data_IF_647026173635
#
_entry.id   IF_647026173635
#
_cell.length_a   1.000
_cell.length_b   1.000
_cell.length_c   1.000
_cell.angle_alpha   90.00
_cell.angle_beta   90.00
_cell.angle_gamma   90.00
#
_symmetry.space_group_name_H-M   'P 1'
#
loop_
_entity.id
_entity.type
_entity.pdbx_description
1 polymer ?
#
# COMPACT_ATOMS: atom_id res chain seq x y z
N UNK A 1 1.29 0.94 4.94
CA UNK A 1 0.63 2.37 5.19
C UNK A 1 -0.40 2.47 4.26
N UNK A 2 -1.47 3.21 4.30
CA UNK A 2 -2.27 3.35 3.41
C UNK A 2 -2.65 4.67 3.19
N UNK A 3 -2.96 4.79 1.67
CA UNK A 3 -3.00 6.19 1.33
C UNK A 3 -4.43 6.11 0.47
N UNK A 4 -5.62 6.98 1.09
CA UNK A 4 -6.83 6.78 0.55
C UNK A 4 -7.36 8.14 1.06
N UNK A 5 -8.32 8.51 0.11
CA UNK A 5 -8.98 9.78 0.83
C UNK A 5 -10.31 9.65 1.07
N UNK A 6 -10.62 8.40 1.11
CA UNK A 6 -11.52 7.74 1.08
C UNK A 6 -12.22 7.03 1.85
N UNK A 7 -12.36 7.82 2.85
CA UNK A 7 -13.10 6.53 4.70
C UNK A 7 -13.08 5.24 4.98
N UNK A 8 -14.54 5.20 3.81
CA UNK A 8 -14.91 3.68 3.45
C UNK A 8 -14.12 2.85 3.45
N UNK A 9 -13.48 3.14 2.24
CA UNK A 9 -13.15 2.35 1.29
C UNK A 9 -11.06 1.48 1.96
N UNK A 10 -10.36 2.99 2.56
CA UNK A 10 -9.75 3.11 3.81
C UNK A 10 -9.78 2.36 4.79
N UNK A 11 -10.80 2.62 5.47
CA UNK A 11 -11.06 1.38 6.55
C UNK A 11 -11.27 0.18 6.74
N UNK A 12 -12.58 -0.37 5.06
CA UNK A 12 -12.29 -1.43 5.12
C UNK A 12 -11.10 -2.44 4.62
N UNK A 13 -10.15 -1.67 4.08
CA UNK A 13 -8.90 -2.09 3.98
C UNK A 13 -8.20 -2.42 4.74
N UNK A 14 -8.32 -1.27 6.43
CA UNK A 14 -7.10 -0.90 7.68
C UNK A 14 -8.26 -2.51 8.39
N UNK A 15 -9.10 -3.10 8.14
CA UNK A 15 -10.00 -3.57 9.12
C UNK A 15 -9.03 -5.48 8.47
N UNK A 16 -9.77 -4.94 7.25
CA UNK A 16 -9.08 -6.97 6.87
C UNK A 16 -7.53 -6.83 6.70
N UNK A 17 -6.29 -5.98 6.73
CA UNK A 17 -5.38 -6.11 7.11
C UNK A 17 -4.95 -6.21 8.18
N UNK A 18 -5.93 -5.75 9.37
CA UNK A 18 -5.53 -6.13 10.69
C UNK A 18 -6.09 -7.38 11.01
N UNK A 19 -7.18 -8.17 10.29
CA UNK A 19 -7.55 -8.96 10.27
C UNK A 19 -6.45 -9.90 10.01
N UNK A 20 -5.47 -10.19 8.81
CA UNK A 20 -4.67 -11.04 8.40
C UNK A 20 -3.73 -10.83 9.30
N UNK A 21 -2.98 -9.79 9.74
CA UNK A 21 -1.82 -9.07 10.52
C UNK A 21 -2.51 -8.15 11.62
N UNK A 22 -2.62 -9.31 12.44
CA UNK A 22 -3.26 -8.52 13.50
C UNK A 22 -1.95 -7.25 14.85
N UNK A 23 -1.13 -7.84 14.34
CA UNK A 23 0.15 -7.00 14.57
C UNK A 23 0.86 -5.75 13.78
N UNK A 24 0.05 -5.81 12.81
CA UNK A 24 0.79 -4.89 11.65
C UNK A 24 0.18 -3.01 12.20
N UNK A 25 1.40 -2.47 11.97
CA UNK A 25 1.57 -1.05 12.46
C UNK A 25 0.82 -0.22 11.16
N UNK A 26 -0.67 -0.09 11.08
CA UNK A 26 -1.06 0.98 9.63
C UNK A 26 -0.92 1.93 10.11
N UNK A 27 -0.36 2.87 9.08
CA UNK A 27 -0.56 4.07 9.43
C UNK A 27 -1.22 4.40 7.90
N UNK A 28 -2.73 6.07 8.56
CA UNK A 28 -3.05 6.57 7.17
C UNK A 28 -2.77 7.57 7.19
N UNK A 29 -2.50 7.83 5.26
CA UNK A 29 -2.20 9.34 5.03
C UNK A 29 -4.02 9.17 3.80
N UNK A 30 -4.15 10.75 3.59
CA UNK A 30 -4.85 11.33 2.95
C UNK A 30 -4.72 12.12 1.42
N UNK A 31 -3.63 12.43 2.04
CA UNK A 31 -3.04 13.20 0.71
C UNK A 31 -1.35 12.54 0.11
N UNK A 32 -1.00 12.69 -1.24
CA UNK A 32 1.00 12.18 -1.10
C UNK A 32 1.80 12.97 -0.34
N UNK A 33 1.63 14.77 0.04
CA UNK A 33 2.06 15.52 0.90
C UNK A 33 1.89 14.36 2.38
N UNK A 34 0.58 14.63 3.06
CA UNK A 34 0.58 13.55 3.74
C UNK A 34 1.41 12.48 4.75
N UNK A 35 1.38 11.80 3.61
CA UNK A 35 2.18 10.50 3.57
C UNK A 35 3.50 10.59 3.84
N UNK A 36 4.28 11.41 3.04
CA UNK A 36 5.79 11.80 2.82
C UNK A 36 5.91 12.62 4.38
N UNK A 37 5.20 13.41 4.83
CA UNK A 37 5.19 13.70 5.96
C UNK A 37 5.27 12.55 7.59
N UNK A 38 4.42 11.53 7.27
CA UNK A 38 4.36 10.64 8.04
C UNK A 38 5.42 9.31 7.65
N UNK A 39 6.18 9.52 6.37
CA UNK A 39 7.03 8.26 6.08
C UNK A 39 8.29 8.81 6.76
N UNK A 40 8.78 10.61 7.06
CA UNK A 40 9.60 10.72 7.95
C UNK A 40 10.01 10.45 9.00
N UNK A 41 9.07 10.14 10.06
CA UNK A 41 8.88 9.41 11.57
C UNK A 41 8.52 7.80 11.20
N UNK A 42 8.66 7.34 10.13
CA UNK A 42 8.89 5.78 9.95
C UNK A 42 10.89 5.42 9.92
N UNK A 43 10.59 4.38 10.58
CA UNK A 43 12.16 3.35 10.63
C UNK A 43 12.25 2.63 8.99
N UNK A 44 11.27 2.03 8.90
CA UNK A 44 10.53 1.05 7.79
C UNK A 44 9.57 0.92 7.43
N UNK A 45 9.06 0.82 6.14
CA UNK A 45 7.68 0.16 5.64
C UNK A 45 7.58 -0.59 5.04
N UNK A 46 7.05 -1.95 5.30
CA UNK A 46 6.96 -3.18 4.56
C UNK A 46 5.87 -2.87 3.48
N UNK A 47 5.19 -2.08 3.52
CA UNK A 47 3.96 -2.32 2.23
C UNK A 47 3.37 -0.94 2.23
N UNK A 48 3.12 -0.33 1.28
CA UNK A 48 2.13 1.02 0.93
C UNK A 48 1.56 0.76 0.18
N UNK A 49 -0.30 0.56 0.65
CA UNK A 49 -1.24 0.51 -0.24
C UNK A 49 -1.83 2.09 -0.86
N UNK A 50 -1.86 2.19 -2.25
CA UNK A 50 -2.05 3.90 -2.81
C UNK A 50 -3.47 3.90 -3.96
N UNK A 51 -3.81 4.72 -3.33
CA UNK A 51 -5.20 4.74 -4.35
C UNK A 51 -5.00 6.03 -5.68
N UNK A 52 -3.35 5.82 -5.79
CA UNK A 52 -3.06 6.28 -6.57
C UNK A 52 -3.01 6.26 -8.32
N UNK A 53 -2.80 6.32 -9.60
CA UNK A 53 -2.51 5.96 -10.68
C UNK A 53 -1.08 5.74 -10.67
N UNK A 54 -0.36 4.49 -11.03
CA UNK A 54 1.03 4.36 -10.83
C UNK A 54 1.97 5.01 -11.83
N UNK A 55 1.37 5.95 -12.68
CA UNK A 55 2.14 7.19 -13.47
C UNK A 55 2.58 8.20 -12.10
N UNK A 56 1.68 8.49 -11.36
CA UNK A 56 1.70 9.73 -10.65
C UNK A 56 2.78 9.02 -9.68
N UNK A 57 2.28 8.01 -8.87
CA UNK A 57 3.68 7.27 -8.31
C UNK A 57 4.63 7.18 -8.78
N UNK A 58 5.19 6.51 -9.99
CA UNK A 58 6.31 6.74 -10.46
C UNK A 58 6.69 8.05 -10.43
N UNK A 59 6.30 8.70 -10.99
CA UNK A 59 6.48 9.88 -11.65
C UNK A 59 6.90 11.18 -9.95
N UNK A 60 6.21 10.70 -9.15
CA UNK A 60 6.76 11.19 -7.79
C UNK A 60 7.13 10.99 -6.80
N UNK A 61 7.20 12.19 -5.48
CA UNK A 61 8.39 12.27 -4.92
C UNK A 61 8.07 10.83 -3.81
N UNK A 62 6.78 10.32 -3.38
CA UNK A 62 6.48 9.35 -2.72
C UNK A 62 6.54 8.31 -3.13
N UNK A 63 6.54 7.77 -4.47
CA UNK A 63 6.70 6.32 -5.32
C UNK A 63 8.29 6.04 -5.17
N UNK A 64 9.22 6.91 -4.97
CA UNK A 64 10.71 7.06 -4.74
C UNK A 64 11.34 7.28 -3.76
N UNK A 65 10.48 7.81 -2.87
CA UNK A 65 11.06 7.33 -1.17
C UNK A 65 10.49 6.20 -0.75
N UNK A 66 9.44 5.36 -1.29
CA UNK A 66 8.79 4.35 -0.81
C UNK A 66 9.57 3.02 -1.27
N UNK A 67 10.38 3.24 -2.85
CA UNK A 67 11.25 2.08 -3.32
C UNK A 67 12.03 2.69 -2.82
N UNK A 68 12.98 3.39 -1.98
CA UNK A 68 14.50 3.52 -1.43
C UNK A 68 14.63 3.27 0.34
N UNK A 69 13.13 2.54 0.18
CA UNK A 69 13.02 1.86 1.79
C UNK A 69 12.96 0.60 1.77
N UNK A 70 13.29 -0.42 0.45
CA UNK A 70 12.52 -0.99 0.20
C UNK A 70 10.95 -1.51 0.17
N UNK A 71 10.27 -0.89 0.18
CA UNK A 71 8.95 -0.88 0.21
C UNK A 71 7.95 -1.58 -0.86
N UNK A 72 7.09 -2.28 -0.65
CA UNK A 72 5.93 -3.29 -1.72
C UNK A 72 5.45 -1.92 -1.86
N UNK A 73 5.23 -1.25 -2.57
CA UNK A 73 4.32 -0.54 -3.55
C UNK A 73 3.10 -1.23 -4.24
N UNK A 74 1.72 -0.59 -3.42
CA UNK A 74 0.51 -1.53 -3.91
C UNK A 74 -0.25 -0.47 -4.60
N UNK A 75 -0.75 -0.26 -5.78
CA UNK A 75 -1.90 0.11 -6.35
C UNK A 75 -3.04 -0.74 -5.91
N UNK A 76 -4.13 0.28 -5.39
CA UNK A 76 -5.50 -0.38 -5.34
C UNK A 76 -6.75 0.10 -5.41
N UNK A 77 -7.44 -0.33 -5.70
CA UNK A 77 -9.06 0.67 -5.33
C UNK A 77 -10.33 -0.28 -6.18
N UNK A 78 -11.04 -0.07 -6.54
CA UNK A 78 -12.34 -0.99 -6.75
C UNK A 78 -11.88 -1.46 -8.00
N UNK A 79 -11.52 -0.59 -9.04
CA UNK A 79 -10.85 -0.97 -9.97
C UNK A 79 -9.78 -0.27 -10.37
N UNK A 80 -8.80 -0.86 -10.29
CA UNK A 80 -7.07 -0.21 -9.98
C UNK A 80 -6.80 -0.56 -11.59
N UNK A 81 -6.40 0.84 -11.92
CA UNK A 81 -5.78 0.90 -13.42
C UNK A 81 -4.18 -0.50 -13.03
N UNK A 82 -4.28 -1.09 -13.89
CA UNK A 82 -2.76 -2.50 -13.82
C UNK A 82 -1.64 -1.26 -14.06
N UNK A 83 -0.81 -1.80 -13.02
CA UNK A 83 0.11 -1.16 -12.79
C UNK A 83 1.34 -1.59 -13.58
N UNK A 84 2.30 -1.63 -14.19
CA UNK A 84 3.65 -2.14 -14.52
C UNK A 84 4.29 -2.73 -13.66
N UNK A 85 5.64 -3.80 -13.84
CA UNK A 85 5.91 -4.01 -12.92
C UNK A 85 7.21 -2.49 -12.76
N UNK A 86 7.67 -2.10 -11.13
CA UNK A 86 7.60 -2.95 -10.10
C UNK A 86 6.55 -3.10 -9.30
N UNK A 87 5.39 -2.12 -9.51
CA UNK A 87 4.25 -2.33 -8.41
C UNK A 87 3.47 -3.08 -9.08
N UNK A 88 2.27 -3.51 -7.66
CA UNK A 88 1.50 -4.62 -7.55
C UNK A 88 0.03 -3.71 -7.52
N UNK A 89 -0.85 -4.59 -8.24
CA UNK A 89 -2.02 -4.15 -7.76
C UNK A 89 -3.22 -4.83 -7.35
N UNK A 90 -3.82 -4.34 -6.24
CA UNK A 90 -4.85 -4.92 -5.74
C UNK A 90 -6.27 -4.70 -5.80
N UNK A 91 -6.96 -5.24 -6.30
CA UNK A 91 -8.66 -5.04 -7.06
C UNK A 91 -9.57 -4.90 -5.24
N UNK A 92 -10.32 -3.91 -4.33
CA UNK A 92 -10.97 -4.20 -3.72
C UNK A 92 -12.51 -4.21 -3.67
N UNK A 93 -13.31 -4.60 -2.79
CA UNK A 93 -13.19 -5.42 -1.99
C UNK A 93 -12.41 -6.55 -2.58
N UNK A 94 -11.81 -7.50 -1.50
CA UNK A 94 -11.89 -8.85 -1.39
C UNK A 94 -11.76 -10.13 -0.38
N UNK A 95 -12.57 -10.74 -0.50
CA UNK A 95 -11.94 -12.34 0.53
C UNK A 95 -11.22 -12.19 1.51
N UNK A 96 -11.00 -12.56 2.71
CA UNK A 96 -9.72 -12.63 3.30
C UNK A 96 -9.09 -13.55 3.00
N UNK A 97 -9.69 -14.31 2.42
CA UNK A 97 -8.46 -15.43 1.83
C UNK A 97 -7.12 -14.96 1.07
N UNK A 98 -8.10 -14.05 -0.15
CA UNK A 98 -7.28 -13.77 -0.93
C UNK A 98 -5.97 -12.25 -0.79
N UNK A 99 -7.10 -12.01 0.20
CA UNK A 99 -6.03 -10.84 0.87
C UNK A 99 -4.35 -11.50 1.80
N UNK A 100 -4.96 -12.59 2.01
CA UNK A 100 -3.78 -13.33 2.86
C UNK A 100 -2.62 -14.40 1.41
N UNK A 101 -3.40 -14.32 0.80
CA UNK A 101 -2.60 -15.15 -0.36
C UNK A 101 -1.54 -14.00 -0.86
N UNK A 102 -2.60 -12.85 -1.47
CA UNK A 102 -1.63 -11.85 -1.85
C UNK A 102 -0.75 -10.69 -0.80
N UNK A 103 -0.79 -10.89 -0.14
CA UNK A 103 0.43 -10.86 1.53
C UNK A 103 1.28 -11.63 1.50
N UNK A 104 1.11 -12.79 1.53
CA UNK A 104 2.30 -13.98 1.49
C UNK A 104 3.11 -14.41 0.34
N UNK A 105 2.29 -13.71 -1.37
CA UNK A 105 3.46 -13.97 -2.07
C UNK A 105 4.20 -12.65 -2.04
N UNK A 106 4.45 -11.24 -1.08
CA UNK A 106 5.59 -10.94 -0.92
C UNK A 106 6.78 -11.33 -1.63
N UNK A 107 7.79 -10.78 -2.07
CA UNK A 107 9.46 -11.24 -2.35
C UNK A 107 9.65 -11.85 -0.60
N UNK A 108 9.82 -13.25 -0.37
CA UNK A 108 10.56 -13.55 0.69
C UNK A 108 12.18 -12.61 -0.12
N UNK A 109 12.66 -11.90 1.19
CA UNK A 109 13.75 -11.22 0.55
C UNK A 109 14.52 -12.55 0.20
N UNK A 110 15.37 -11.80 -0.73
CA UNK A 110 16.26 -13.17 -1.32
C UNK A 110 17.69 -12.98 -0.20
N UNK A 111 18.17 -14.31 0.41
CA UNK A 111 18.90 -13.80 1.68
C UNK A 111 20.40 -13.78 0.83
#
# INVERSE_FOLDING_TARGET
MILCDEWNLGESLRLALLSVMPEASILWATTPGEALKELTKLTHVTAAFLTLPASEVNAGSLGHRLEQRGARIVIWGTNPAQAMPPFETLSWPQDIGALKLFLSQAPKDQS
#
